data_IF_256120327206
#
_entry.id   IF_256120327206
#
_cell.length_a   1.000
_cell.length_b   1.000
_cell.length_c   1.000
_cell.angle_alpha   90.00
_cell.angle_beta   90.00
_cell.angle_gamma   90.00
#
_symmetry.space_group_name_H-M   'P 1'
#
loop_
_entity.id
_entity.type
_entity.pdbx_description
1 polymer ?
#
# COMPACT_ATOMS: atom_id res chain seq x y z
N UNK A 1 -9.21 21.67 -17.90
CA UNK A 1 -10.11 21.40 -16.60
C UNK A 1 -10.96 22.16 -15.62
N UNK A 2 -11.99 22.97 -15.59
CA UNK A 2 -12.63 24.06 -15.21
C UNK A 2 -13.88 23.60 -14.95
N UNK A 3 -14.58 23.18 -14.22
CA UNK A 3 -16.02 22.74 -13.90
C UNK A 3 -16.76 21.62 -14.20
N UNK A 4 -15.47 20.40 -13.76
CA UNK A 4 -15.95 18.98 -13.68
C UNK A 4 -16.63 18.55 -11.98
N UNK A 5 -17.20 18.40 -11.69
CA UNK A 5 -17.70 18.10 -10.94
C UNK A 5 -16.93 16.60 -9.74
N UNK A 6 -15.70 17.25 -9.16
CA UNK A 6 -15.01 15.77 -8.77
C UNK A 6 -15.26 15.23 -7.60
N UNK A 7 -15.54 14.25 -7.42
CA UNK A 7 -15.83 13.24 -6.33
C UNK A 7 -15.39 12.33 -5.72
N UNK A 8 -15.05 12.20 -4.55
CA UNK A 8 -14.68 10.96 -4.16
C UNK A 8 -15.53 10.38 -3.10
N UNK A 9 -15.46 8.51 -3.30
CA UNK A 9 -16.29 7.46 -2.86
C UNK A 9 -15.15 6.59 -2.27
N UNK A 10 -15.80 6.40 -0.57
CA UNK A 10 -15.32 5.05 -0.54
C UNK A 10 -16.16 3.98 0.19
N UNK A 11 -15.87 2.69 -0.76
CA UNK A 11 -17.28 1.65 -0.52
C UNK A 11 -16.10 0.59 -1.18
N UNK A 12 -17.26 -0.48 -1.35
CA UNK A 12 -16.71 -1.99 -1.71
C UNK A 12 -17.22 -2.38 -3.03
N UNK A 13 -16.75 -3.02 -3.70
CA UNK A 13 -16.65 -3.64 -4.89
C UNK A 13 -18.07 -4.88 -4.96
N UNK A 14 -19.30 -4.70 -5.22
CA UNK A 14 -20.19 -5.43 -5.99
C UNK A 14 -19.76 -6.51 -6.18
N UNK A 15 -19.01 -5.90 -7.41
CA UNK A 15 -18.81 -7.09 -8.61
C UNK A 15 -17.51 -7.32 -8.65
N UNK A 16 -17.08 -7.96 -9.41
CA UNK A 16 -15.18 -8.21 -9.68
C UNK A 16 -15.11 -7.07 -10.94
N UNK A 17 -13.94 -6.46 -10.98
CA UNK A 17 -14.12 -6.03 -12.27
C UNK A 17 -13.74 -5.95 -13.75
N UNK A 18 -14.65 -5.44 -14.23
CA UNK A 18 -14.84 -6.16 -15.77
C UNK A 18 -13.73 -5.47 -16.59
N UNK A 19 -12.85 -6.32 -16.84
CA UNK A 19 -12.07 -5.39 -18.49
C UNK A 19 -12.31 -6.25 -19.70
N UNK A 20 -12.51 -4.42 -20.46
CA UNK A 20 -12.19 -4.92 -21.49
C UNK A 20 -11.51 -3.81 -22.70
N UNK A 21 -11.50 -4.42 -23.82
CA UNK A 21 -10.91 -3.13 -24.70
C UNK A 21 -11.67 -2.94 -25.73
N UNK A 22 -11.14 -1.50 -26.27
CA UNK A 22 -11.50 -0.93 -27.34
C UNK A 22 -11.18 -1.66 -28.80
N UNK A 23 -12.16 -1.20 -29.91
CA UNK A 23 -11.49 -1.46 -31.25
C UNK A 23 -9.47 -0.68 -31.50
N UNK A 24 -9.37 0.10 -30.74
CA UNK A 24 -8.61 0.90 -30.99
C UNK A 24 -7.18 0.12 -29.71
N UNK A 25 -7.93 -0.64 -29.33
CA UNK A 25 -6.90 -1.87 -28.40
C UNK A 25 -6.84 -0.69 -26.56
N UNK A 26 -7.54 0.15 -26.05
CA UNK A 26 -7.32 1.04 -24.92
C UNK A 26 -8.08 0.05 -24.24
N UNK A 27 -7.62 -0.18 -23.11
CA UNK A 27 -7.97 -0.82 -21.99
C UNK A 27 -9.37 -0.14 -20.98
N UNK A 28 -10.59 -0.80 -20.39
CA UNK A 28 -11.13 -0.08 -19.85
C UNK A 28 -11.86 -0.91 -18.65
N UNK A 29 -11.70 -0.90 -17.43
CA UNK A 29 -12.27 -1.27 -16.64
C UNK A 29 -13.50 -0.82 -15.98
N UNK A 30 -14.25 -1.94 -15.78
CA UNK A 30 -15.83 -1.18 -15.25
C UNK A 30 -16.23 -2.56 -13.91
N UNK A 31 -16.90 -1.33 -12.86
CA UNK A 31 -16.90 -1.95 -11.63
C UNK A 31 -18.13 -1.34 -10.95
N UNK A 32 -18.69 -1.37 -10.17
CA UNK A 32 -19.71 -0.93 -8.79
C UNK A 32 -19.37 -1.10 -7.77
N UNK A 33 -19.36 0.21 -7.47
CA UNK A 33 -19.05 0.94 -5.83
C UNK A 33 -20.16 0.59 -4.82
N UNK A 34 -20.33 0.14 -3.94
CA UNK A 34 -21.51 0.40 -2.73
C UNK A 34 -21.05 0.96 -1.41
N UNK A 35 -21.26 2.37 -1.25
CA UNK A 35 -21.15 3.14 -0.18
C UNK A 35 -22.03 3.58 0.47
N UNK A 36 -21.71 2.66 1.85
CA UNK A 36 -23.23 2.51 2.93
C UNK A 36 -22.52 3.09 4.12
N UNK A 37 -23.02 4.74 4.21
CA UNK A 37 -23.18 5.23 5.03
C UNK A 37 -23.35 4.12 6.61
N UNK A 38 -22.36 4.51 7.79
CA UNK A 38 -22.96 4.04 9.40
C UNK A 38 -23.28 5.32 10.04
N UNK A 39 -24.00 5.20 10.83
CA UNK A 39 -24.85 5.96 11.95
C UNK A 39 -24.86 5.67 13.18
N UNK A 40 -24.04 5.64 14.44
CA UNK A 40 -23.97 5.50 15.71
C UNK A 40 -25.74 6.00 16.52
N UNK A 41 -26.31 4.94 17.05
CA UNK A 41 -27.81 5.04 17.27
C UNK A 41 -27.80 5.52 18.73
N UNK A 42 -27.82 6.58 19.42
CA UNK A 42 -27.60 6.57 20.85
C UNK A 42 -28.85 6.34 21.94
N UNK A 43 -29.96 6.07 21.39
CA UNK A 43 -30.89 4.43 21.97
C UNK A 43 -30.37 3.10 22.43
N UNK A 44 -30.04 2.89 20.95
CA UNK A 44 -29.94 1.35 20.80
C UNK A 44 -28.57 1.42 21.18
N UNK A 45 -27.56 2.39 21.85
CA UNK A 45 -25.85 2.38 21.36
C UNK A 45 -25.39 1.41 21.09
N UNK A 46 -25.58 1.38 19.28
CA UNK A 46 -25.23 0.51 18.49
C UNK A 46 -24.47 1.52 17.23
N UNK A 47 -24.15 0.50 15.88
CA UNK A 47 -23.87 1.05 14.76
C UNK A 47 -25.13 0.76 13.94
N UNK A 48 -25.69 1.49 13.10
CA UNK A 48 -26.61 1.15 12.25
C UNK A 48 -26.44 1.60 10.25
N UNK A 49 -26.39 0.45 10.19
CA UNK A 49 -26.09 0.89 8.86
C UNK A 49 -27.29 1.53 7.96
N UNK A 50 -27.00 2.84 6.92
CA UNK A 50 -28.20 3.75 6.24
C UNK A 50 -28.42 2.95 4.59
N UNK A 51 -28.69 3.94 4.48
CA UNK A 51 -29.24 3.62 2.40
C UNK A 51 -27.77 3.68 1.97
N UNK A 52 -27.58 2.93 1.03
CA UNK A 52 -26.84 2.07 0.30
C UNK A 52 -26.41 3.28 -1.34
N UNK A 53 -25.48 4.02 -1.03
CA UNK A 53 -25.26 4.59 -2.34
C UNK A 53 -24.72 4.08 -3.37
N UNK A 54 -24.98 3.47 -4.85
CA UNK A 54 -24.16 2.72 -5.82
C UNK A 54 -24.10 3.20 -7.11
N UNK A 55 -22.44 3.37 -7.12
CA UNK A 55 -22.13 4.45 -8.25
C UNK A 55 -21.09 3.40 -9.26
N UNK A 56 -21.11 3.12 -10.67
CA UNK A 56 -20.75 2.60 -11.21
C UNK A 56 -19.76 3.63 -11.84
N UNK A 57 -18.15 2.55 -11.78
CA UNK A 57 -17.45 3.55 -11.95
C UNK A 57 -16.17 3.03 -13.49
N UNK A 58 -15.61 3.98 -14.29
CA UNK A 58 -15.09 3.49 -15.00
C UNK A 58 -13.58 3.77 -14.88
N UNK A 59 -13.03 3.11 -15.35
CA UNK A 59 -10.85 3.32 -15.00
C UNK A 59 -10.51 2.79 -16.80
N UNK A 60 -9.46 3.73 -16.78
CA UNK A 60 -8.85 3.54 -18.45
C UNK A 60 -7.41 3.08 -18.69
N UNK A 61 -6.83 2.27 -19.53
CA UNK A 61 -5.86 2.41 -19.80
C UNK A 61 -5.16 1.57 -18.82
N UNK A 62 -3.66 1.63 -18.72
CA UNK A 62 -2.74 0.75 -17.47
C UNK A 62 -3.54 0.61 -15.99
N UNK A 63 -4.30 1.68 -15.69
CA UNK A 63 -5.37 1.66 -14.22
C UNK A 63 -6.14 0.54 -14.69
N UNK A 64 -6.44 0.37 -15.61
CA UNK A 64 -8.17 -0.42 -15.93
C UNK A 64 -7.15 -1.89 -15.95
N UNK A 65 -5.99 -2.15 -16.46
CA UNK A 65 -5.92 -3.35 -16.26
C UNK A 65 -4.98 -3.67 -14.43
N UNK A 66 -3.89 -2.37 -14.18
CA UNK A 66 -3.93 -2.90 -12.72
C UNK A 66 -5.02 -3.12 -12.17
N UNK A 67 -6.42 -2.43 -11.70
CA UNK A 67 -7.71 -2.80 -11.31
C UNK A 67 -8.01 -4.25 -11.26
N UNK A 68 -8.31 -4.49 -12.67
CA UNK A 68 -8.73 -6.03 -12.87
C UNK A 68 -7.44 -6.92 -12.79
N UNK A 69 -6.39 -6.90 -12.02
CA UNK A 69 -5.60 -8.09 -11.44
C UNK A 69 -5.42 -7.41 -10.01
N UNK A 70 -6.02 -6.48 -9.44
CA UNK A 70 -5.64 -6.08 -8.44
C UNK A 70 -6.75 -6.31 -6.74
N UNK A 71 -8.08 -6.02 -7.97
CA UNK A 71 -9.25 -5.58 -6.95
C UNK A 71 -10.33 -7.10 -7.78
N UNK A 72 -11.09 -6.78 -6.38
CA UNK A 72 -12.46 -8.27 -6.62
C UNK A 72 -13.21 -7.74 -5.95
N UNK A 73 -14.32 -8.59 -6.04
CA UNK A 73 -15.53 -8.40 -5.12
C UNK A 73 -15.44 -8.41 -3.77
N UNK A 74 -16.11 -7.07 -3.37
CA UNK A 74 -16.05 -7.56 -1.58
C UNK A 74 -15.13 -6.53 -1.27
N UNK A 75 -13.97 -6.26 -2.04
CA UNK A 75 -13.15 -5.54 -1.15
C UNK A 75 -13.05 -3.58 -1.37
N UNK A 76 -12.57 -3.57 -0.41
CA UNK A 76 -12.66 -1.88 -0.11
C UNK A 76 -11.91 -0.87 -1.09
N UNK A 77 -12.57 -0.35 -1.47
CA UNK A 77 -11.67 0.53 -2.35
C UNK A 77 -12.27 2.17 -1.80
N UNK A 78 -10.76 3.24 -2.04
CA UNK A 78 -11.13 4.84 -2.46
C UNK A 78 -11.50 5.00 -3.49
N UNK A 79 -12.04 5.47 -4.18
CA UNK A 79 -12.24 6.55 -5.68
C UNK A 79 -12.17 7.55 -5.76
N UNK A 80 -11.76 8.05 -6.58
CA UNK A 80 -11.73 9.68 -6.78
C UNK A 80 -11.85 9.36 -8.70
N UNK A 81 -12.52 10.74 -8.95
CA UNK A 81 -12.62 10.99 -10.04
C UNK A 81 -14.42 11.69 -10.75
N UNK A 82 -14.44 11.98 -11.86
CA UNK A 82 -15.53 12.62 -11.95
C UNK A 82 -16.72 12.08 -12.37
N UNK A 83 -17.98 13.24 -11.74
CA UNK A 83 -19.11 12.14 -11.82
C UNK A 83 -19.93 12.85 -12.80
N UNK A 84 -20.17 11.62 -13.78
CA UNK A 84 -20.93 11.93 -14.87
C UNK A 84 -22.39 11.45 -15.12
N UNK A 85 -23.19 11.99 -15.57
CA UNK A 85 -24.72 11.88 -15.90
C UNK A 85 -24.93 11.53 -17.25
N UNK A 86 -25.37 10.56 -17.74
CA UNK A 86 -25.74 9.88 -18.91
C UNK A 86 -27.38 9.67 -19.17
N UNK A 87 -28.04 9.91 -19.90
CA UNK A 87 -29.39 9.39 -20.34
C UNK A 87 -29.10 8.58 -21.37
N UNK A 88 -29.82 7.57 -21.45
CA UNK A 88 -30.43 6.42 -22.27
C UNK A 88 -31.91 6.03 -22.21
N UNK A 89 -32.06 5.28 -23.42
CA UNK A 89 -33.34 4.89 -24.01
C UNK A 89 -33.82 3.48 -22.98
N UNK A 90 -34.30 2.86 -22.19
CA UNK A 90 -34.37 1.52 -22.37
C UNK A 90 -35.52 0.81 -23.66
N UNK A 91 -35.09 -0.20 -23.39
CA UNK A 91 -36.64 -0.95 -24.30
C UNK A 91 -37.99 -0.89 -24.41
N UNK A 92 -38.28 -0.17 -23.53
CA UNK A 92 -39.74 0.63 -23.36
C UNK A 92 -40.29 1.57 -23.83
N UNK A 93 -38.91 2.35 -24.47
CA UNK A 93 -38.68 3.92 -24.90
C UNK A 93 -38.77 4.84 -23.87
N UNK A 94 -38.79 4.43 -22.49
CA UNK A 94 -38.14 5.55 -21.38
C UNK A 94 -37.09 6.13 -21.41
N UNK A 95 -36.43 6.72 -21.09
CA UNK A 95 -35.21 7.86 -20.90
C UNK A 95 -35.31 7.80 -19.76
N UNK A 96 -34.06 7.26 -19.26
CA UNK A 96 -33.26 6.82 -18.09
C UNK A 96 -32.49 7.45 -17.58
N UNK A 97 -32.23 8.36 -16.55
CA UNK A 97 -30.72 9.00 -15.99
C UNK A 97 -30.00 8.31 -15.26
N UNK A 98 -28.61 8.01 -15.46
CA UNK A 98 -27.42 7.34 -14.47
C UNK A 98 -26.69 7.88 -14.31
N UNK A 99 -26.09 7.72 -13.52
CA UNK A 99 -24.53 8.68 -12.39
C UNK A 99 -23.41 7.17 -12.96
N UNK A 100 -22.77 7.86 -13.28
CA UNK A 100 -21.36 7.22 -13.79
C UNK A 100 -20.13 7.82 -13.22
N UNK A 101 -19.15 7.25 -12.47
CA UNK A 101 -18.18 8.18 -12.54
C UNK A 101 -17.03 8.00 -13.48
N UNK A 102 -16.07 8.76 -13.75
CA UNK A 102 -15.32 8.30 -14.68
C UNK A 102 -13.89 8.90 -13.46
N UNK A 103 -12.93 7.50 -13.48
CA UNK A 103 -12.17 7.40 -12.22
C UNK A 103 -10.66 8.28 -12.93
N UNK A 104 -10.52 8.61 -11.90
CA UNK A 104 -8.79 9.45 -12.09
C UNK A 104 -7.74 8.42 -11.16
N UNK A 105 -8.30 8.15 -10.33
CA UNK A 105 -7.65 7.35 -8.97
C UNK A 105 -8.50 6.62 -8.43
N UNK A 106 -7.85 5.45 -8.35
CA UNK A 106 -8.34 3.81 -7.27
C UNK A 106 -7.40 3.46 -6.64
N UNK A 107 -7.67 3.21 -5.39
CA UNK A 107 -7.23 2.61 -4.54
C UNK A 107 -7.59 1.36 -3.27
N UNK A 108 -7.19 0.30 -3.48
CA UNK A 108 -7.11 -0.85 -2.50
C UNK A 108 -7.44 0.17 -0.96
N UNK A 109 -8.32 0.23 -0.05
CA UNK A 109 -8.41 0.64 1.23
C UNK A 109 -8.18 0.48 2.22
N UNK A 110 -6.68 0.36 3.15
CA UNK A 110 -5.85 -0.70 3.94
C UNK A 110 -6.83 -0.40 5.31
N UNK A 111 -8.12 0.32 5.61
CA UNK A 111 -8.66 0.42 6.98
C UNK A 111 -8.66 -0.63 7.92
N UNK A 112 -9.32 -1.88 6.88
CA UNK A 112 -9.33 -3.18 7.68
C UNK A 112 -8.33 -3.93 6.55
N UNK A 113 -7.22 -4.08 6.04
CA UNK A 113 -6.72 -5.03 4.85
C UNK A 113 -5.26 -4.51 4.87
N UNK A 114 -4.46 -5.36 4.46
CA UNK A 114 -2.50 -4.67 4.37
C UNK A 114 -2.93 -5.05 3.32
N UNK A 115 -2.11 -4.77 1.91
CA UNK A 115 -1.63 -4.82 0.88
C UNK A 115 -0.06 -4.96 0.25
N UNK A 116 0.36 -5.70 -0.59
CA UNK A 116 1.78 -5.58 -1.19
C UNK A 116 1.69 -4.63 -2.28
N UNK A 117 2.41 -3.83 -2.51
CA UNK A 117 2.55 -2.91 -3.69
C UNK A 117 3.37 -3.24 -4.63
N UNK A 118 3.35 -3.40 -5.98
CA UNK A 118 4.31 -3.68 -6.83
C UNK A 118 4.17 -2.34 -7.42
N UNK A 119 5.24 -1.88 -7.93
CA UNK A 119 5.01 -0.80 -8.97
C UNK A 119 5.47 -1.45 -10.44
N UNK A 120 4.63 -1.26 -11.00
CA UNK A 120 4.83 -1.33 -12.71
C UNK A 120 6.19 -0.66 -13.09
N UNK A 121 6.85 -1.73 -14.24
CA UNK A 121 7.79 -0.67 -14.77
C UNK A 121 7.50 0.33 -15.69
N UNK A 122 7.48 1.46 -15.55
CA UNK A 122 7.03 2.54 -16.33
C UNK A 122 7.80 2.36 -17.96
N UNK A 123 6.77 2.36 -18.41
CA UNK A 123 7.20 2.52 -20.28
C UNK A 123 7.31 3.74 -20.58
N UNK A 124 9.01 3.59 -19.82
CA UNK A 124 10.20 5.22 -19.83
C UNK A 124 11.34 4.33 -19.43
N UNK A 125 12.16 3.59 -20.29
CA UNK A 125 13.44 3.10 -20.25
C UNK A 125 13.57 1.98 -21.13
N UNK A 126 13.24 1.86 -22.75
CA UNK A 126 13.84 1.37 -23.37
C UNK A 126 14.29 2.46 -24.20
N UNK A 127 15.16 3.03 -23.38
CA UNK A 127 16.38 3.56 -24.30
C UNK A 127 17.63 2.70 -23.83
N UNK A 128 17.92 2.30 -25.39
CA UNK A 128 19.31 1.04 -25.63
C UNK A 128 20.34 2.30 -25.08
N UNK A 129 20.96 1.61 -24.18
CA UNK A 129 22.33 1.50 -23.65
C UNK A 129 23.32 -0.02 -24.53
N UNK A 130 23.63 0.29 -25.51
CA UNK A 130 24.70 0.08 -26.40
C UNK A 130 25.13 -1.33 -25.48
N UNK A 131 25.37 -2.34 -26.16
CA UNK A 131 26.65 -3.04 -25.71
C UNK A 131 28.03 -2.41 -25.83
N UNK A 132 29.07 -2.39 -24.97
CA UNK A 132 30.06 -2.54 -24.82
C UNK A 132 30.56 -4.08 -24.61
N UNK A 133 30.36 -5.07 -25.46
CA UNK A 133 31.68 -6.27 -25.83
C UNK A 133 32.97 -5.64 -26.46
N UNK A 134 33.90 -6.15 -26.19
CA UNK A 134 35.52 -5.96 -27.07
C UNK A 134 36.43 -5.52 -26.60
N UNK A 135 37.31 -5.41 -26.27
CA UNK A 135 38.02 -6.68 -26.23
C UNK A 135 39.77 -6.07 -26.32
N UNK A 136 40.34 -7.31 -25.61
CA UNK A 136 41.80 -7.31 -25.75
C UNK A 136 42.90 -6.62 -25.79
N UNK A 137 43.53 -6.90 -24.83
CA UNK A 137 45.51 -6.33 -25.37
C UNK A 137 46.17 -5.67 -24.19
N UNK A 138 47.01 -6.08 -23.80
CA UNK A 138 47.98 -6.67 -23.77
C UNK A 138 49.29 -6.28 -23.30
N UNK A 139 50.06 -6.60 -22.06
CA UNK A 139 51.60 -6.26 -21.27
C UNK A 139 51.87 -6.25 -20.65
N UNK A 140 52.80 -7.61 -19.73
CA UNK A 140 52.86 -7.89 -18.69
C UNK A 140 54.64 -6.91 -18.05
N UNK A 141 54.54 -6.85 -17.25
CA UNK A 141 56.29 -6.69 -16.74
C UNK A 141 55.73 -6.66 -15.20
N UNK A 142 56.28 -7.99 -14.26
CA UNK A 142 57.93 -8.26 -14.54
C UNK A 142 58.45 -7.83 -13.00
N UNK A 143 58.55 -9.20 -12.33
CA UNK A 143 59.29 -9.44 -11.18
C UNK A 143 58.76 -9.23 -9.65
N UNK A 144 59.28 -9.58 -8.51
CA UNK A 144 59.61 -9.39 -7.13
C UNK A 144 58.98 -9.82 -6.22
N UNK A 145 59.82 -11.06 -5.98
CA UNK A 145 59.78 -11.36 -4.14
C UNK A 145 58.90 -10.94 -3.31
N UNK A 146 58.52 -11.46 -1.85
CA UNK A 146 58.31 -10.77 -0.88
C UNK A 146 57.33 -11.52 -0.19
N UNK A 147 57.22 -12.20 0.34
CA UNK A 147 56.07 -12.38 1.36
C UNK A 147 55.63 -11.30 2.89
N UNK A 148 54.52 -11.79 2.97
CA UNK A 148 54.09 -10.97 4.60
C UNK A 148 52.68 -11.05 4.31
N UNK A 149 52.29 -11.51 5.48
CA UNK A 149 50.46 -11.20 6.36
C UNK A 149 49.56 -10.79 5.53
N UNK A 150 48.89 -12.01 6.09
CA UNK A 150 46.85 -11.71 6.23
C UNK A 150 46.66 -10.72 7.03
N UNK A 151 45.65 -10.23 6.60
CA UNK A 151 44.76 -8.80 7.32
C UNK A 151 44.10 -7.84 6.35
N UNK A 152 42.77 -8.62 6.40
CA UNK A 152 41.47 -7.92 5.47
C UNK A 152 41.44 -7.45 6.44
N UNK A 153 40.98 -5.71 5.62
CA UNK A 153 40.46 -4.71 6.18
C UNK A 153 39.31 -4.37 5.38
N UNK A 154 38.01 -4.76 5.82
CA UNK A 154 36.83 -3.83 5.44
C UNK A 154 36.66 -2.39 5.74
N UNK A 155 36.25 -2.12 4.69
CA UNK A 155 35.72 -0.86 5.11
C UNK A 155 34.45 -0.39 5.86
N UNK A 156 34.40 -0.38 7.14
CA UNK A 156 33.09 0.05 7.83
C UNK A 156 32.77 1.63 8.23
N UNK A 157 32.32 1.98 7.22
CA UNK A 157 31.09 3.27 7.33
C UNK A 157 29.66 2.67 6.92
N UNK A 158 29.07 2.19 8.62
CA UNK A 158 27.68 2.62 8.50
C UNK A 158 26.92 3.08 10.00
N UNK A 159 26.52 3.87 9.20
CA UNK A 159 26.63 5.07 10.58
C UNK A 159 25.24 4.54 11.59
N UNK A 160 24.44 3.31 11.15
CA UNK A 160 23.47 3.21 11.84
C UNK A 160 24.34 1.47 12.95
N UNK A 161 25.24 1.24 13.03
CA UNK A 161 25.65 0.05 14.00
C UNK A 161 25.60 0.86 15.55
N UNK A 162 24.71 1.02 16.09
CA UNK A 162 24.82 1.18 17.51
C UNK A 162 25.40 0.07 18.80
N UNK A 163 26.92 0.23 19.12
CA UNK A 163 27.59 -0.24 19.89
C UNK A 163 26.37 -1.43 20.82
N UNK A 164 26.76 -2.41 21.07
CA UNK A 164 26.47 -3.45 22.12
C UNK A 164 27.45 -3.56 22.80
N UNK A 165 27.79 -3.56 24.09
CA UNK A 165 28.72 -3.78 25.16
C UNK A 165 28.63 -5.14 25.65
N UNK A 166 30.19 -5.45 25.19
CA UNK A 166 30.88 -6.70 25.48
C UNK A 166 31.91 -6.22 26.59
N UNK A 167 32.37 -6.65 27.57
CA UNK A 167 31.85 -7.91 28.54
C UNK A 167 33.07 -7.84 29.76
N UNK A 168 32.58 -8.95 30.34
CA UNK A 168 33.48 -9.46 31.52
C UNK A 168 32.62 -9.94 32.61
N UNK A 169 33.20 -11.24 32.39
CA UNK A 169 33.19 -12.53 32.93
C UNK A 169 33.99 -12.35 34.22
N UNK A 170 33.47 -13.37 35.62
CA UNK A 170 33.91 -14.54 36.33
C UNK A 170 33.01 -15.16 37.13
N UNK A 171 33.74 -16.29 37.46
CA UNK A 171 33.05 -17.46 38.16
C UNK A 171 32.46 -16.99 39.46
N UNK A 172 31.54 -18.07 40.23
CA UNK A 172 31.56 -18.43 41.44
C UNK A 172 30.54 -18.67 42.29
N UNK A 173 30.17 -20.05 42.07
CA UNK A 173 29.25 -20.67 43.05
C UNK A 173 28.52 -20.53 44.11
N UNK A 174 27.28 -21.49 43.97
CA UNK A 174 26.76 -21.68 45.99
C UNK A 174 25.30 -21.14 45.76
N UNK A 175 24.49 -21.85 45.79
CA UNK A 175 22.98 -21.91 46.23
C UNK A 175 23.24 -21.81 47.68
N UNK A 176 22.19 -20.97 48.47
CA UNK A 176 21.28 -21.37 49.82
C UNK A 176 19.90 -19.74 49.52
N UNK A 177 18.69 -20.20 49.27
CA UNK A 177 17.87 -20.82 50.39
C UNK A 177 17.29 -19.63 51.22
N UNK A 178 15.90 -19.47 51.54
CA UNK A 178 15.01 -18.85 52.20
C UNK A 178 14.66 -17.38 51.96
N UNK A 179 13.48 -17.03 52.60
CA UNK A 179 13.44 -15.92 53.15
C UNK A 179 12.18 -15.20 52.57
N UNK A 180 11.18 -15.91 53.15
CA UNK A 180 10.04 -14.64 53.43
C UNK A 180 10.02 -13.60 53.81
N UNK A 181 9.06 -12.33 53.50
CA UNK A 181 9.09 -11.10 54.14
C UNK A 181 8.79 -9.87 53.36
N UNK A 182 7.96 -9.33 52.97
CA UNK A 182 7.50 -8.56 54.27
C UNK A 182 7.77 -7.24 53.83
N UNK A 183 6.61 -5.62 53.80
CA UNK A 183 6.78 -4.72 53.49
C UNK A 183 6.76 -3.95 52.52
N UNK A 184 5.44 -3.24 52.68
CA UNK A 184 5.43 -1.38 52.47
C UNK A 184 5.77 -0.93 51.35
N UNK A 185 4.82 0.12 51.02
CA UNK A 185 5.08 1.31 50.12
C UNK A 185 3.70 1.40 49.23
N UNK A 186 2.60 2.07 49.73
CA UNK A 186 2.73 3.87 49.88
C UNK A 186 2.87 4.39 48.39
N UNK A 187 1.25 5.23 48.37
CA UNK A 187 1.15 6.64 47.69
C UNK A 187 0.86 6.29 45.98
N UNK A 188 -0.51 6.27 45.46
CA UNK A 188 -1.01 7.56 45.66
C UNK A 188 -0.48 8.76 44.48
N UNK A 189 -0.93 8.67 43.52
CA UNK A 189 -1.09 9.74 42.70
C UNK A 189 -1.90 9.24 41.55
N UNK A 190 -3.11 9.89 41.61
CA UNK A 190 -3.91 10.47 40.09
C UNK A 190 -3.13 11.08 39.32
N UNK A 191 -3.03 10.82 38.41
CA UNK A 191 -2.66 12.18 37.20
C UNK A 191 -3.58 11.95 35.96
N UNK A 192 -4.20 12.71 35.88
CA UNK A 192 -5.62 12.96 34.71
C UNK A 192 -4.96 14.61 33.93
N UNK A 193 -4.58 14.99 32.75
CA UNK A 193 -3.94 16.09 32.18
C UNK A 193 -5.56 16.48 32.00
N UNK A 194 -5.48 18.11 32.12
CA UNK A 194 -6.23 18.82 31.57
C UNK A 194 -6.15 19.27 29.54
N UNK A 195 -7.06 19.82 29.44
CA UNK A 195 -7.89 19.80 27.86
C UNK A 195 -7.06 18.62 26.69
#
# INVERSE_FOLDING_TARGET
MAGETVITVVGNLVDDPELRFTPSGAAVAKFRVASTPRTFDRQTNEWKDGESLFLTCSVWRQAAENVAESLQRGMRVIVQGRLKQRSYEDREGIKRTVYELDVDEVGASLRNATAKVTKTSGRGGQGGGGGFGGGQGGGGWGGGSGGGQQGGGAPADDPWATSAPAGGGQQGGGGWGGGSGGGQQGGGYSDEPPF
#
